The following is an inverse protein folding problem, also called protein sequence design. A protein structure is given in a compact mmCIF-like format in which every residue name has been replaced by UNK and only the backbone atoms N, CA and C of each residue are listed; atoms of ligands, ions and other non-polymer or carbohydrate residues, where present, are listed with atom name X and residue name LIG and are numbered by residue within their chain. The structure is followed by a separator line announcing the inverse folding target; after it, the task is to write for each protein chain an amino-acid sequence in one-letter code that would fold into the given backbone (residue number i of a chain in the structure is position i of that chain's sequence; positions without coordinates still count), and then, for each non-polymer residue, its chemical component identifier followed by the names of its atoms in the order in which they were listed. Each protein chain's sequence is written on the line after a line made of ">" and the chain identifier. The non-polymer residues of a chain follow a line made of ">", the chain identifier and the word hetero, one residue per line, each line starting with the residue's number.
data_IF_461308352931
#
_entry.id   IF_461308352931
#
_cell.length_a   1.000
_cell.length_b   1.000
_cell.length_c   1.000
_cell.angle_alpha   90.00
_cell.angle_beta   90.00
_cell.angle_gamma   90.00
#
_symmetry.space_group_name_H-M   'P 1'
#
loop_
_entity.id
_entity.type
_entity.pdbx_description
1 polymer ?
#
# COMPACT_ATOMS: atom_id res chain seq x y z
N UNK A 1 8.50 13.10 3.33
CA UNK A 1 7.72 12.33 3.65
C UNK A 1 6.34 12.38 3.31
N UNK A 2 5.55 11.81 2.91
CA UNK A 2 4.00 12.10 2.11
C UNK A 2 2.86 10.70 3.03
N UNK A 3 3.50 9.73 3.60
CA UNK A 3 2.69 8.88 4.00
C UNK A 3 3.49 7.84 5.00
N UNK A 4 3.09 7.12 5.60
CA UNK A 4 3.94 5.86 7.01
C UNK A 4 2.76 5.10 6.52
N UNK A 5 3.25 3.42 6.10
CA UNK A 5 2.87 2.66 5.63
C UNK A 5 3.38 1.38 6.51
N UNK A 6 2.75 0.37 6.72
CA UNK A 6 2.88 -0.63 7.70
C UNK A 6 3.03 -1.33 7.41
N UNK A 7 4.07 -2.67 6.27
CA UNK A 7 4.36 -3.12 5.45
C UNK A 7 4.61 -4.40 6.27
N UNK A 8 3.98 -5.59 5.79
CA UNK A 8 4.36 -6.90 5.83
C UNK A 8 4.77 -7.88 4.48
N UNK A 9 5.68 -8.32 4.07
CA UNK A 9 6.24 -9.26 3.36
C UNK A 9 6.04 -10.63 3.68
N UNK A 10 4.72 -11.80 3.38
CA UNK A 10 4.22 -12.08 4.00
C UNK A 10 4.61 -13.28 3.10
N UNK A 11 6.00 -14.10 2.73
CA UNK A 11 6.41 -15.14 1.97
C UNK A 11 5.95 -16.50 1.94
N UNK A 12 5.16 -17.03 2.77
CA UNK A 12 4.35 -18.21 2.75
C UNK A 12 3.52 -17.99 1.72
N UNK A 13 2.89 -16.86 2.11
CA UNK A 13 1.30 -16.55 1.43
C UNK A 13 1.99 -15.98 -0.05
N UNK A 14 3.08 -15.89 -0.26
CA UNK A 14 3.37 -14.67 -1.55
C UNK A 14 2.80 -13.39 -1.78
N UNK A 15 2.19 -12.58 -0.39
CA UNK A 15 1.76 -10.97 -0.60
C UNK A 15 2.67 -10.45 0.12
N UNK A 16 2.67 -9.37 -0.18
CA UNK A 16 2.89 -7.80 0.25
C UNK A 16 1.56 -7.08 0.91
N UNK A 17 1.69 -7.70 2.19
CA UNK A 17 0.18 -6.96 3.31
C UNK A 17 0.66 -5.56 3.38
N UNK A 18 -0.42 -4.53 3.16
CA UNK A 18 -0.40 -3.17 3.58
C UNK A 18 -1.05 -3.40 4.81
N UNK A 19 -1.08 -3.69 6.19
CA UNK A 19 -1.90 -3.39 7.12
C UNK A 19 -2.81 -2.05 7.89
N UNK A 20 -1.33 -1.14 7.55
CA UNK A 20 -1.89 0.80 7.75
C UNK A 20 -1.50 1.76 6.74
N UNK A 21 -2.08 2.43 5.86
CA UNK A 21 -1.39 3.63 5.88
C UNK A 21 -2.36 4.61 6.14
N UNK A 22 -0.91 5.83 6.29
CA UNK A 22 -1.37 7.22 6.64
C UNK A 22 -1.30 7.80 6.23
N UNK A 23 -1.37 9.39 5.43
CA UNK A 23 -1.09 10.56 4.58
C UNK A 23 -0.14 11.47 5.71
N UNK A 24 0.75 11.89 5.90
CA UNK A 24 1.80 12.74 6.68
C UNK A 24 0.78 14.48 6.13
N UNK A 25 1.16 15.19 6.86
CA UNK A 25 0.39 16.73 7.19
C UNK A 25 0.45 17.03 6.11
N UNK A 26 -0.41 17.57 4.98
CA UNK A 26 -0.10 18.13 3.40
C UNK A 26 0.60 17.33 2.40
N UNK A 27 0.00 16.40 2.34
CA UNK A 27 0.67 15.16 1.28
C UNK A 27 -0.23 15.22 0.71
N UNK A 28 0.03 15.43 -1.10
CA UNK A 28 -1.12 15.66 -2.02
C UNK A 28 -2.13 14.75 -2.29
N UNK A 29 -3.44 14.94 -2.90
CA UNK A 29 -4.62 14.42 -2.73
C UNK A 29 -4.43 12.98 -4.09
N UNK A 30 -2.76 13.17 -5.00
CA UNK A 30 -2.66 11.79 -5.60
C UNK A 30 -1.81 11.22 -4.68
N UNK A 31 -1.73 11.32 -3.43
CA UNK A 31 -0.66 10.31 -3.10
C UNK A 31 -0.98 9.09 -2.69
N UNK A 32 -2.52 8.39 -2.66
CA UNK A 32 -2.99 7.01 -2.90
C UNK A 32 -2.48 6.18 -4.02
N UNK A 33 -2.65 7.01 -4.97
CA UNK A 33 -2.57 6.65 -6.72
C UNK A 33 -1.21 6.46 -6.40
N UNK A 34 -0.10 7.47 -6.18
CA UNK A 34 1.46 7.11 -6.41
C UNK A 34 1.99 6.10 -5.41
N UNK A 35 1.27 6.03 -4.41
CA UNK A 35 2.03 5.02 -3.22
C UNK A 35 1.54 4.03 -3.83
N UNK A 36 0.37 3.26 -4.55
CA UNK A 36 -0.26 2.03 -5.13
C UNK A 36 1.00 1.73 -5.82
N UNK A 37 1.50 2.76 -6.91
CA UNK A 37 2.29 2.06 -8.09
C UNK A 37 3.68 1.58 -7.26
N UNK A 38 4.04 2.37 -5.82
CA UNK A 38 5.27 2.23 -5.54
C UNK A 38 5.42 0.85 -4.79
N UNK A 39 3.80 0.52 -4.27
CA UNK A 39 3.72 -1.11 -3.68
C UNK A 39 3.77 -2.26 -4.27
N UNK A 40 3.21 -1.52 -5.71
CA UNK A 40 3.66 -2.99 -7.14
C UNK A 40 5.04 -2.84 -6.90
N UNK A 41 6.09 -1.76 -7.33
CA UNK A 41 7.10 -1.63 -7.59
C UNK A 41 8.22 -2.66 -6.69
N UNK A 42 7.61 -2.44 -5.26
CA UNK A 42 7.90 -2.88 -4.00
C UNK A 42 7.65 -4.60 -4.47
N UNK A 43 6.18 -4.87 -4.29
CA UNK A 43 5.77 -6.79 -4.39
C UNK A 43 6.54 -6.83 -5.25
N UNK A 44 7.26 -6.80 -6.83
CA UNK A 44 7.68 -6.93 -7.87
C UNK A 44 8.88 -7.23 -8.04
N UNK A 45 9.91 -6.02 -6.60
CA UNK A 45 10.94 -6.57 -6.56
C UNK A 45 11.34 -7.24 -5.04
N UNK A 46 10.37 -7.62 -4.57
CA UNK A 46 10.09 -9.24 -3.35
C UNK A 46 9.89 -10.35 -3.88
N UNK A 47 9.32 -10.23 -5.18
CA UNK A 47 9.22 -11.37 -6.38
C UNK A 47 7.64 -12.07 -5.15
N UNK A 48 6.89 -11.59 -4.58
CA UNK A 48 5.55 -11.29 -4.13
C UNK A 48 4.17 -11.34 -5.07
N UNK A 49 3.45 -12.45 -5.11
CA UNK A 49 2.38 -12.70 -6.51
C UNK A 49 1.49 -11.17 -6.23
N UNK A 50 0.80 -10.95 -4.77
CA UNK A 50 0.00 -9.93 -4.95
C UNK A 50 0.02 -8.73 -3.73
N UNK A 51 -0.66 -8.34 -4.04
CA UNK A 51 -0.99 -7.00 -2.43
C UNK A 51 -2.09 -7.29 -2.31
N UNK A 52 -2.62 -7.30 -0.52
CA UNK A 52 -3.16 -7.38 -0.35
C UNK A 52 -3.36 -6.30 1.28
N UNK A 53 -4.61 -5.17 1.15
CA UNK A 53 -4.71 -4.11 1.64
C UNK A 53 -5.68 -3.84 2.88
N UNK A 54 -5.34 -3.70 3.92
CA UNK A 54 -6.72 -3.65 4.82
C UNK A 54 -6.93 -2.08 5.02
N UNK A 55 -8.11 -2.19 5.11
CA UNK A 55 -8.82 -0.53 4.61
C UNK A 55 -8.19 0.12 6.27
N UNK A 56 -7.85 0.18 7.01
CA UNK A 56 -6.95 1.27 8.17
C UNK A 56 -6.13 2.46 7.79
N UNK A 57 -6.09 3.49 8.19
CA UNK A 57 -5.49 4.69 8.46
C UNK A 57 -6.54 5.20 7.42
N UNK A 58 -6.23 6.77 7.37
CA UNK A 58 -6.56 7.95 5.84
C UNK A 58 -6.49 7.33 4.69
N UNK A 59 -5.21 6.67 4.11
CA UNK A 59 -5.18 6.37 2.91
C UNK A 59 -5.68 4.67 2.69
N UNK A 60 -6.22 4.27 3.88
CA UNK A 60 -6.13 2.50 3.60
C UNK A 60 -7.84 2.38 3.07
N UNK A 61 -8.68 3.22 2.67
CA UNK A 61 -9.57 2.97 1.98
C UNK A 61 -9.71 3.19 0.54
N UNK A 62 -8.41 4.02 0.21
CA UNK A 62 -8.40 4.34 -0.87
C UNK A 62 -7.36 3.65 -1.45
N UNK A 63 -6.28 2.96 -0.82
CA UNK A 63 -6.22 1.86 -1.65
C UNK A 63 -6.38 0.77 -1.36
N UNK A 64 -7.27 0.63 -0.65
CA UNK A 64 -8.15 -0.73 -1.15
C UNK A 64 -9.08 -0.66 -2.37
N UNK A 65 -9.27 0.34 -2.61
CA UNK A 65 -10.41 0.56 -4.13
C UNK A 65 -9.18 0.82 -5.05
N UNK A 66 -8.09 1.22 -5.05
CA UNK A 66 -7.24 1.04 -6.12
C UNK A 66 -7.29 -0.79 -6.16
N UNK A 67 -6.65 -0.94 -5.47
CA UNK A 67 -5.98 -2.92 -5.33
C UNK A 67 -7.20 -3.62 -5.96
N UNK A 68 -8.23 -3.29 -5.56
CA UNK A 68 -9.60 -4.34 -6.29
C UNK A 68 -10.29 -3.58 -7.85
N UNK A 69 -9.43 -2.56 -8.26
CA UNK A 69 -9.72 -2.15 -9.67
C UNK A 69 -9.09 -2.72 -10.56
#
# INVERSE_FOLDING_TARGET
>A
IVARVDLKADRPASILRVHAAYAEPGAPPETAAELFEELKQMQGWLGLERIEVTPAGDLGAALADIAVS
#
